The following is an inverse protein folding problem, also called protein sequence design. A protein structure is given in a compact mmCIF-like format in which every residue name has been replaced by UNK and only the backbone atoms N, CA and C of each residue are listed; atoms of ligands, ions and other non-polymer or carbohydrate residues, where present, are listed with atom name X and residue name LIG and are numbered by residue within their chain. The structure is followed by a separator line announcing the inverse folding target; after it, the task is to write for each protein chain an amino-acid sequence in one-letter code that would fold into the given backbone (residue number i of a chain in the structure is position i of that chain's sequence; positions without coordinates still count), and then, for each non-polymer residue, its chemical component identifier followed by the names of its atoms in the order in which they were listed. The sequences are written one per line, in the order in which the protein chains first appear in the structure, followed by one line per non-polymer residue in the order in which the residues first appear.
data_IF_518121008683
#
_entry.id   IF_518121008683
#
_cell.length_a   1.000
_cell.length_b   1.000
_cell.length_c   1.000
_cell.angle_alpha   90.00
_cell.angle_beta   90.00
_cell.angle_gamma   90.00
#
_symmetry.space_group_name_H-M   'P 1'
#
loop_
_entity.id
_entity.type
_entity.pdbx_description
1 polymer ?
#
# COMPACT_ATOMS: atom_id res chain seq x y z
N UNK A 1 -17.05 40.35 -41.16
CA UNK A 1 -15.65 39.64 -40.85
C UNK A 1 -14.28 40.87 -41.08
N UNK A 2 -14.48 41.34 -39.29
CA UNK A 2 -13.39 42.74 -39.57
C UNK A 2 -11.76 42.19 -39.78
N UNK A 3 -11.01 42.75 -40.82
CA UNK A 3 -10.27 42.56 -41.16
C UNK A 3 -9.01 43.58 -40.60
N UNK A 4 -7.99 42.34 -39.82
CA UNK A 4 -7.13 43.68 -38.98
C UNK A 4 -6.43 44.75 -39.96
N UNK A 5 -6.39 45.98 -40.03
CA UNK A 5 -5.62 46.92 -40.51
C UNK A 5 -4.31 46.70 -41.20
N UNK A 6 -4.18 46.90 -42.42
CA UNK A 6 -3.09 46.74 -42.91
C UNK A 6 -1.90 47.86 -42.47
N UNK A 7 -0.79 47.30 -41.88
CA UNK A 7 0.49 48.60 -41.65
C UNK A 7 0.75 48.52 -42.67
N UNK A 8 1.03 49.86 -43.11
CA UNK A 8 1.17 50.55 -44.46
C UNK A 8 2.69 51.18 -44.43
N UNK A 9 3.07 51.21 -43.08
CA UNK A 9 4.91 50.90 -43.41
C UNK A 9 6.01 50.09 -43.12
N UNK A 10 7.04 49.60 -44.08
CA UNK A 10 7.20 48.73 -43.50
C UNK A 10 8.00 47.98 -42.87
N UNK A 11 8.45 49.16 -41.39
CA UNK A 11 9.07 48.82 -40.10
C UNK A 11 7.72 48.50 -39.31
N UNK A 12 6.88 48.92 -39.19
CA UNK A 12 5.25 48.26 -38.59
C UNK A 12 4.86 47.08 -39.01
N UNK A 13 5.08 46.77 -40.13
CA UNK A 13 4.38 45.22 -40.70
C UNK A 13 5.79 44.03 -40.16
N UNK A 14 7.13 44.74 -39.92
CA UNK A 14 8.08 43.58 -39.08
C UNK A 14 7.80 43.82 -37.83
N UNK A 15 7.78 45.04 -37.23
CA UNK A 15 7.25 44.81 -35.45
C UNK A 15 6.15 43.70 -35.69
N UNK A 16 4.85 44.01 -36.00
CA UNK A 16 4.00 42.88 -36.01
C UNK A 16 4.21 41.48 -36.03
N UNK A 17 5.21 41.77 -37.45
CA UNK A 17 5.10 39.49 -37.96
C UNK A 17 6.28 39.11 -36.57
N UNK A 18 7.07 39.87 -36.25
CA UNK A 18 8.33 39.99 -35.18
C UNK A 18 7.32 39.23 -33.73
N UNK A 19 6.19 40.27 -33.25
CA UNK A 19 5.32 40.11 -32.29
C UNK A 19 4.47 39.11 -32.41
N UNK A 20 4.37 39.11 -33.59
CA UNK A 20 3.42 37.24 -34.11
C UNK A 20 4.08 36.62 -33.59
N UNK A 21 5.48 36.06 -34.01
CA UNK A 21 6.07 34.89 -33.86
C UNK A 21 6.34 34.92 -32.60
N UNK A 22 6.57 35.74 -31.59
CA UNK A 22 6.87 35.76 -30.51
C UNK A 22 6.27 35.16 -29.71
N UNK A 23 4.90 35.76 -29.79
CA UNK A 23 3.30 35.56 -29.13
C UNK A 23 3.18 33.86 -29.42
N UNK A 24 3.66 33.24 -30.83
CA UNK A 24 3.43 31.78 -31.71
C UNK A 24 4.33 31.09 -30.52
N UNK A 25 5.21 31.32 -30.30
CA UNK A 25 6.40 30.85 -29.54
C UNK A 25 5.91 30.88 -28.05
N UNK A 26 5.61 31.94 -27.42
CA UNK A 26 4.92 31.96 -25.87
C UNK A 26 3.99 30.36 -26.12
N UNK A 27 2.81 30.70 -26.79
CA UNK A 27 1.71 30.06 -26.73
C UNK A 27 2.47 28.37 -26.93
N UNK A 28 3.09 28.59 -27.74
CA UNK A 28 3.24 26.88 -28.03
C UNK A 28 4.26 26.05 -26.95
N UNK A 29 5.07 27.08 -26.15
CA UNK A 29 5.73 26.48 -25.14
C UNK A 29 5.44 27.14 -23.94
N UNK A 30 3.99 27.37 -23.67
CA UNK A 30 3.39 27.57 -22.49
C UNK A 30 3.02 25.84 -21.83
N UNK A 31 3.62 26.45 -20.34
CA UNK A 31 3.48 25.11 -19.11
C UNK A 31 2.15 25.17 -19.15
N UNK A 32 1.75 23.85 -18.24
CA UNK A 32 0.53 23.86 -17.37
C UNK A 32 0.37 24.26 -16.37
N UNK A 33 -0.08 25.48 -15.75
CA UNK A 33 -0.11 25.88 -14.35
C UNK A 33 -0.66 25.43 -13.03
N UNK A 34 -0.99 24.01 -13.50
CA UNK A 34 -1.33 23.39 -12.58
C UNK A 34 -0.75 22.09 -13.17
N UNK A 35 0.04 20.88 -12.35
CA UNK A 35 0.68 19.24 -12.33
C UNK A 35 -1.00 18.65 -12.68
N UNK A 36 -1.00 18.04 -13.70
CA UNK A 36 -1.86 16.84 -14.08
C UNK A 36 -1.35 15.93 -14.28
N UNK A 37 0.28 15.82 -13.67
CA UNK A 37 0.84 14.48 -13.96
C UNK A 37 -0.18 13.41 -12.31
N UNK A 38 -0.10 12.13 -13.20
CA UNK A 38 -0.69 11.29 -12.13
C UNK A 38 0.10 10.94 -10.51
N UNK A 39 -0.76 11.37 -9.65
CA UNK A 39 0.58 10.58 -8.56
C UNK A 39 0.91 9.17 -8.07
N UNK A 40 1.72 9.38 -7.23
CA UNK A 40 2.54 7.90 -7.75
C UNK A 40 1.92 7.11 -6.48
N UNK A 41 1.54 6.08 -6.86
CA UNK A 41 1.22 4.68 -6.32
C UNK A 41 1.81 4.41 -5.11
N UNK A 42 1.05 4.47 -4.29
CA UNK A 42 2.04 3.98 -3.05
C UNK A 42 1.51 3.10 -2.50
N UNK A 43 2.54 1.88 -1.88
CA UNK A 43 1.93 0.42 -1.71
C UNK A 43 0.79 0.77 -0.60
N UNK A 44 1.17 1.01 0.33
CA UNK A 44 -0.17 0.80 1.20
C UNK A 44 -0.97 1.61 1.03
N UNK A 45 -1.39 1.93 0.03
CA UNK A 45 -3.47 1.82 -0.88
C UNK A 45 -3.48 0.92 -1.38
N UNK A 46 -2.52 -0.29 -1.50
CA UNK A 46 -3.28 -1.44 -2.17
C UNK A 46 -2.78 -2.29 -1.23
N UNK A 47 -1.98 -1.91 -0.11
CA UNK A 47 -1.79 -3.38 0.44
C UNK A 47 -2.27 -2.96 2.37
N UNK A 48 -3.00 -4.43 2.67
CA UNK A 48 -4.03 -3.77 3.81
C UNK A 48 -2.56 -4.50 4.78
N UNK A 49 -1.40 -4.04 5.26
CA UNK A 49 -0.58 -4.70 6.03
C UNK A 49 -1.06 -4.72 7.36
N UNK A 50 -1.80 -4.36 8.19
CA UNK A 50 -2.46 -4.58 9.63
C UNK A 50 -3.33 -5.71 9.37
N UNK A 51 -3.83 -5.97 8.36
CA UNK A 51 -4.70 -7.14 8.20
C UNK A 51 -4.03 -8.75 7.81
N UNK A 52 -2.74 -8.26 6.95
CA UNK A 52 -1.89 -9.09 6.85
C UNK A 52 -1.17 -9.67 8.31
N UNK A 53 -0.71 -8.74 8.83
CA UNK A 53 -0.03 -9.21 10.43
C UNK A 53 -1.17 -9.70 11.07
N UNK A 54 -2.25 -9.64 11.31
CA UNK A 54 -3.29 -10.12 12.24
C UNK A 54 -3.52 -11.20 11.50
N UNK A 55 -3.21 -11.72 10.08
CA UNK A 55 -3.67 -13.00 9.83
C UNK A 55 -2.63 -14.16 10.03
N UNK A 56 -1.06 -13.44 10.07
CA UNK A 56 -0.21 -13.96 10.18
C UNK A 56 -0.01 -14.64 11.79
N UNK A 57 -0.19 -13.71 12.79
CA UNK A 57 -0.60 -13.83 13.90
C UNK A 57 -1.27 -15.11 14.26
N UNK A 58 -2.86 -14.90 13.80
CA UNK A 58 -3.60 -15.86 14.11
C UNK A 58 -3.09 -17.19 13.65
N UNK A 59 -2.51 -17.49 12.26
CA UNK A 59 -1.79 -18.48 11.65
C UNK A 59 -1.11 -19.13 12.77
N UNK A 60 -0.02 -18.23 13.37
CA UNK A 60 1.41 -18.66 14.07
C UNK A 60 0.47 -19.38 15.38
N UNK A 61 -0.20 -18.41 16.03
CA UNK A 61 -1.05 -18.97 16.94
C UNK A 61 -1.55 -20.59 17.01
N UNK A 62 -2.40 -20.28 15.87
CA UNK A 62 -3.16 -22.01 15.57
C UNK A 62 -1.82 -23.27 15.42
N UNK A 63 -0.98 -22.70 14.61
CA UNK A 63 0.35 -23.93 14.27
C UNK A 63 0.80 -24.02 15.89
N UNK A 64 1.35 -23.30 16.70
CA UNK A 64 1.47 -23.48 17.99
C UNK A 64 0.89 -24.56 18.69
N UNK A 65 -0.56 -24.46 18.85
CA UNK A 65 -1.37 -24.76 19.43
C UNK A 65 -1.42 -26.04 18.94
N UNK A 66 -1.50 -26.32 17.54
CA UNK A 66 -2.20 -27.69 16.87
C UNK A 66 -0.52 -28.59 17.21
N UNK A 67 0.60 -27.96 16.99
CA UNK A 67 2.01 -28.77 17.76
C UNK A 67 1.87 -29.45 19.06
N UNK A 68 1.34 -28.70 20.19
CA UNK A 68 0.71 -28.59 21.68
C UNK A 68 -0.05 -29.58 21.74
N UNK A 69 -1.06 -29.84 20.83
CA UNK A 69 -2.25 -30.54 20.74
C UNK A 69 -1.54 -32.48 20.52
N UNK A 70 -0.64 -31.95 18.63
CA UNK A 70 0.10 -33.34 18.76
C UNK A 70 0.82 -34.07 19.78
N UNK A 71 1.72 -33.14 20.50
CA UNK A 71 2.24 -33.51 21.33
C UNK A 71 1.67 -34.09 22.84
N UNK A 72 0.47 -33.91 22.79
CA UNK A 72 -0.22 -34.24 24.28
C UNK A 72 -1.02 -35.41 23.80
N UNK A 73 -1.35 -35.43 22.43
CA UNK A 73 -1.80 -36.68 21.65
C UNK A 73 -1.17 -38.10 21.46
N UNK A 74 0.16 -37.53 20.99
CA UNK A 74 0.71 -38.89 21.61
C UNK A 74 1.60 -39.17 22.55
N UNK A 75 1.96 -38.62 23.59
CA UNK A 75 1.95 -39.08 25.24
C UNK A 75 1.21 -39.82 25.64
N UNK A 76 -0.21 -39.20 25.44
CA UNK A 76 -1.43 -40.63 25.77
C UNK A 76 -1.34 -41.70 25.36
N UNK A 77 -1.12 -41.66 23.87
CA UNK A 77 -1.07 -42.63 22.94
C UNK A 77 0.09 -43.86 23.13
N UNK A 78 1.33 -43.13 23.37
CA UNK A 78 2.32 -43.48 24.08
C UNK A 78 2.48 -44.56 25.47
N UNK A 79 1.60 -43.72 26.26
CA UNK A 79 1.19 -44.02 27.80
C UNK A 79 -0.06 -45.53 27.97
N UNK A 80 -0.66 -44.99 26.88
CA UNK A 80 -1.80 -45.97 26.97
C UNK A 80 -2.68 -45.42 27.63
N UNK A 81 -2.95 -44.53 28.56
CA UNK A 81 -3.79 -44.23 29.85
C UNK A 81 -2.92 -44.56 30.63
N UNK A 82 -1.90 -44.93 30.87
CA UNK A 82 -1.69 -45.27 32.14
C UNK A 82 -1.56 -44.00 33.15
N UNK A 83 -2.28 -43.67 34.20
CA UNK A 83 -2.74 -42.22 34.89
C UNK A 83 -1.71 -42.95 35.88
N UNK A 84 -0.66 -42.27 36.51
CA UNK A 84 -0.52 -42.43 37.75
C UNK A 84 -1.29 -42.02 38.78
N UNK A 85 -2.12 -43.13 39.00
CA UNK A 85 -2.96 -42.85 40.32
C UNK A 85 -2.21 -43.33 41.42
N UNK A 86 -1.07 -42.38 42.40
CA UNK A 86 -0.72 -42.44 43.10
C UNK A 86 -2.05 -41.10 44.11
N UNK A 87 -2.44 -41.62 44.71
CA UNK A 87 -3.11 -41.21 45.58
C UNK A 87 -2.62 -41.18 46.68
N UNK A 88 -1.53 -40.77 47.61
CA UNK A 88 -0.91 -41.20 48.83
C UNK A 88 -2.36 -40.25 50.00
N UNK A 89 -3.50 -41.03 50.24
CA UNK A 89 -4.27 -40.68 51.30
C UNK A 89 -3.76 -41.48 52.23
N UNK A 90 -2.57 -40.76 52.80
CA UNK A 90 -2.25 -40.88 54.03
C UNK A 90 -2.59 -39.93 55.38
N UNK A 91 -4.29 -40.32 55.13
CA UNK A 91 -4.60 -39.56 56.70
C UNK A 91 -4.81 -40.77 57.22
N UNK A 92 -3.45 -40.75 58.04
CA UNK A 92 -3.25 -41.98 59.03
C UNK A 92 -3.71 -40.82 60.50
N UNK A 93 -4.69 -41.76 61.02
CA UNK A 93 -4.84 -42.01 63.10
C UNK A 93 -4.21 -41.22 63.55
N UNK A 94 -4.65 -41.08 64.24
CA UNK A 94 -4.64 -40.66 65.60
C UNK A 94 -5.55 -39.69 66.28
#
# INVERSE_FOLDING_TARGET
MHRAPRLTSPCASRDWEKAYWEHRAKVQNAQPLVDTCMPPTFYHLHLKLKKLKMEEERISTIDRDNRLLLEKVATIMRTRGQTDCQNDSTYGRW
#
